data_IF_930765496001
#
_entry.id   IF_930765496001
#
_cell.length_a   1.000
_cell.length_b   1.000
_cell.length_c   1.000
_cell.angle_alpha   90.00
_cell.angle_beta   90.00
_cell.angle_gamma   90.00
#
_symmetry.space_group_name_H-M   'P 1'
#
loop_
_entity.id
_entity.type
_entity.pdbx_description
1 polymer ?
#
# COMPACT_ATOMS: atom_id res chain seq x y z
N UNK A 1 8.16 -1.32 9.19
CA UNK A 1 8.71 -0.76 10.62
C UNK A 1 8.68 0.62 10.46
N UNK A 2 9.55 1.21 9.75
CA UNK A 2 9.61 2.20 9.98
C UNK A 2 8.33 3.30 9.58
N UNK A 3 7.94 2.73 8.49
CA UNK A 3 6.28 3.03 8.76
C UNK A 3 5.59 3.37 9.44
N UNK A 4 5.43 1.90 10.41
CA UNK A 4 4.84 2.35 11.86
C UNK A 4 5.48 3.29 13.04
N UNK A 5 6.17 3.53 12.66
CA UNK A 5 7.14 4.59 13.37
C UNK A 5 6.59 6.20 13.08
N UNK A 6 6.76 6.01 11.43
CA UNK A 6 5.98 7.39 10.49
C UNK A 6 4.53 7.86 11.28
N UNK A 7 3.79 6.75 10.70
CA UNK A 7 2.19 6.65 11.05
C UNK A 7 1.99 6.91 12.48
N UNK A 8 3.10 6.74 13.88
CA UNK A 8 2.71 6.69 15.06
C UNK A 8 3.04 7.78 15.13
N UNK A 9 4.14 8.65 14.93
CA UNK A 9 4.60 10.28 14.78
C UNK A 9 3.68 11.07 14.74
N UNK A 10 2.76 10.57 13.48
CA UNK A 10 1.65 11.63 12.74
C UNK A 10 0.44 11.16 13.71
N UNK A 11 -0.03 10.29 14.02
CA UNK A 11 -1.05 10.21 15.41
C UNK A 11 -0.79 10.65 16.16
N UNK A 12 0.65 10.72 17.01
CA UNK A 12 0.73 11.41 18.25
C UNK A 12 0.90 13.09 17.88
N UNK A 13 1.19 13.62 16.74
CA UNK A 13 1.73 14.62 16.26
C UNK A 13 -0.34 15.58 15.98
N UNK A 14 -1.28 14.63 15.20
CA UNK A 14 -2.13 14.98 15.70
C UNK A 14 -3.23 15.22 16.62
N UNK A 15 -2.93 14.16 17.41
CA UNK A 15 -3.60 14.32 18.99
C UNK A 15 -2.81 14.91 19.97
N UNK A 16 -1.68 14.95 20.17
CA UNK A 16 -0.73 15.56 21.33
C UNK A 16 -1.83 16.77 21.64
N UNK A 17 -1.84 17.78 21.12
CA UNK A 17 -2.79 18.80 21.81
C UNK A 17 -3.94 18.79 21.99
N UNK A 18 -4.40 17.64 22.25
CA UNK A 18 -5.68 17.55 22.40
C UNK A 18 -6.12 16.53 23.86
N UNK A 19 -5.25 16.12 24.07
CA UNK A 19 -4.71 14.99 25.00
C UNK A 19 -4.30 15.50 26.70
N UNK A 20 -5.56 15.40 27.96
CA UNK A 20 -4.56 15.66 28.94
C UNK A 20 -2.98 14.92 29.21
N UNK A 21 -2.25 15.58 30.50
CA UNK A 21 -1.00 15.04 30.09
C UNK A 21 -1.38 13.65 30.90
N UNK A 22 -1.50 13.73 31.85
CA UNK A 22 -2.31 11.65 32.24
C UNK A 22 -2.43 10.87 31.67
N UNK A 23 -2.93 11.34 30.21
CA UNK A 23 -3.18 10.29 28.89
C UNK A 23 -2.30 10.01 28.14
N UNK A 24 -1.33 11.57 27.80
CA UNK A 24 0.10 11.35 27.13
C UNK A 24 1.43 10.78 27.49
N UNK A 25 1.47 10.83 29.28
CA UNK A 25 2.15 9.49 29.91
C UNK A 25 1.60 8.35 29.67
N UNK A 26 0.01 7.90 29.66
CA UNK A 26 0.10 6.71 29.46
C UNK A 26 -0.22 6.12 28.42
N UNK A 27 0.23 6.56 27.47
CA UNK A 27 0.36 6.42 25.42
C UNK A 27 1.98 6.41 25.51
N UNK A 28 2.78 7.13 25.84
CA UNK A 28 4.22 6.51 25.76
C UNK A 28 4.17 5.82 26.60
N UNK A 29 3.70 5.67 27.66
CA UNK A 29 4.39 4.28 28.25
C UNK A 29 3.84 2.60 27.81
N UNK A 30 2.62 2.96 27.07
CA UNK A 30 2.12 2.22 26.59
C UNK A 30 2.85 1.70 25.44
N UNK A 31 3.54 2.92 24.23
CA UNK A 31 4.46 2.64 23.27
C UNK A 31 5.53 2.09 23.61
N UNK A 32 6.22 2.35 24.64
CA UNK A 32 7.92 1.77 25.60
C UNK A 32 7.51 0.57 25.44
N UNK A 33 6.21 0.00 26.06
CA UNK A 33 6.00 -1.71 26.41
C UNK A 33 6.14 -2.43 24.90
N UNK A 34 5.05 -1.82 24.18
CA UNK A 34 4.86 -2.63 23.10
C UNK A 34 5.11 -2.60 21.75
N UNK A 35 5.84 -1.21 21.77
CA UNK A 35 6.52 -0.96 20.33
C UNK A 35 8.02 -1.07 20.06
N UNK A 36 8.41 -0.56 21.33
CA UNK A 36 10.22 0.01 21.68
C UNK A 36 10.98 -1.57 21.83
N UNK A 37 10.05 -2.85 22.17
CA UNK A 37 11.06 -4.14 22.25
C UNK A 37 11.18 -4.77 20.75
N UNK A 38 9.91 -3.65 19.48
CA UNK A 38 10.20 -4.65 18.15
C UNK A 38 11.33 -3.75 17.98
N UNK A 39 11.78 -2.40 18.02
CA UNK A 39 12.66 -1.65 17.49
C UNK A 39 14.12 -2.24 17.90
N UNK A 40 14.44 -2.83 19.13
CA UNK A 40 15.27 -3.72 19.35
C UNK A 40 15.59 -4.93 18.08
N UNK A 41 14.80 -5.44 17.78
CA UNK A 41 15.09 -6.50 16.83
C UNK A 41 15.50 -5.86 15.18
N UNK A 42 15.29 -4.70 15.18
CA UNK A 42 15.32 -4.40 13.70
C UNK A 42 16.64 -3.94 13.39
N UNK A 43 17.99 -3.81 14.55
CA UNK A 43 19.20 -3.94 14.75
C UNK A 43 19.99 -5.55 14.65
N UNK A 44 19.11 -6.24 14.76
CA UNK A 44 19.84 -7.86 14.76
C UNK A 44 20.38 -8.29 13.74
N UNK A 45 21.34 -9.39 13.38
CA UNK A 45 21.93 -9.44 12.37
C UNK A 45 21.31 -10.02 10.77
N UNK A 46 20.35 -10.81 11.35
CA UNK A 46 19.09 -11.50 10.69
C UNK A 46 18.85 -10.38 10.09
N UNK A 47 17.86 -9.02 10.65
CA UNK A 47 17.55 -8.12 9.70
C UNK A 47 18.77 -7.16 8.82
N UNK A 48 19.53 -6.87 8.74
CA UNK A 48 20.90 -6.67 8.64
C UNK A 48 20.84 -7.36 7.48
N UNK A 49 21.25 -8.68 7.47
CA UNK A 49 21.48 -9.98 6.32
C UNK A 49 20.51 -9.45 5.07
N UNK A 50 19.19 -9.70 5.45
CA UNK A 50 18.04 -9.38 4.49
C UNK A 50 18.01 -7.78 3.73
N UNK A 51 18.37 -7.20 4.53
CA UNK A 51 18.49 -5.88 3.83
C UNK A 51 19.74 -5.93 2.91
N UNK A 52 20.78 -6.50 3.34
CA UNK A 52 22.39 -6.12 2.55
C UNK A 52 21.81 -7.54 1.46
N UNK A 53 20.97 -8.49 1.39
CA UNK A 53 20.76 -9.55 0.13
C UNK A 53 19.74 -9.26 -0.85
N UNK A 54 18.54 -8.02 -0.63
CA UNK A 54 17.73 -8.31 -1.25
C UNK A 54 17.16 -6.54 -1.19
N UNK A 55 18.06 -5.40 -0.83
CA UNK A 55 17.86 -4.53 -1.43
C UNK A 55 18.47 -4.01 -2.29
N UNK A 56 17.68 -2.81 -3.02
CA UNK A 56 17.87 -2.04 -4.27
C UNK A 56 19.44 -1.58 -4.08
N UNK A 57 20.44 -0.95 -3.10
CA UNK A 57 21.68 -0.81 -3.15
C UNK A 57 22.81 -2.73 -3.61
N UNK A 58 21.97 -3.65 -3.37
CA UNK A 58 22.59 -5.04 -3.17
C UNK A 58 22.55 -5.82 -5.00
N UNK A 59 21.29 -5.03 -5.58
CA UNK A 59 21.38 -5.28 -6.68
C UNK A 59 22.56 -4.39 -7.89
N UNK A 60 23.06 -5.30 -8.71
CA UNK A 60 24.00 -4.58 -9.84
C UNK A 60 23.21 -4.33 -11.11
N UNK A 61 21.73 -5.27 -11.00
CA UNK A 61 21.13 -4.43 -12.57
C UNK A 61 20.55 -3.39 -12.64
N UNK A 62 20.66 -2.16 -11.32
CA UNK A 62 20.19 -1.06 -11.94
C UNK A 62 21.64 -0.02 -12.78
N UNK A 63 23.22 -0.88 -11.87
CA UNK A 63 24.59 -0.22 -12.51
C UNK A 63 24.93 -0.83 -13.78
N UNK A 64 23.96 -2.16 -14.41
CA UNK A 64 24.54 -2.63 -15.72
C UNK A 64 23.33 -1.94 -16.71
N UNK A 65 22.37 -1.68 -16.05
CA UNK A 65 21.15 -0.75 -17.09
C UNK A 65 21.83 1.05 -17.14
N UNK A 66 22.59 1.34 -16.20
CA UNK A 66 23.10 3.00 -16.49
C UNK A 66 24.75 2.61 -17.69
N UNK A 67 25.39 1.79 -17.13
CA UNK A 67 26.26 1.59 -18.00
C UNK A 67 25.78 1.52 -19.94
N UNK A 68 24.91 0.71 -19.95
CA UNK A 68 24.14 0.30 -21.09
C UNK A 68 23.67 1.57 -21.95
N UNK A 69 22.36 2.46 -20.93
CA UNK A 69 21.91 3.27 -21.14
C UNK A 69 22.91 4.44 -21.81
N UNK A 70 23.99 4.97 -21.01
CA UNK A 70 25.22 5.21 -21.33
C UNK A 70 25.84 5.30 -22.61
N UNK A 71 25.97 4.07 -22.75
CA UNK A 71 26.66 3.54 -23.84
C UNK A 71 25.70 3.71 -25.18
N UNK A 72 24.98 3.30 -25.35
CA UNK A 72 23.72 3.49 -26.63
C UNK A 72 22.89 5.09 -26.93
N UNK A 73 22.89 5.70 -25.87
CA UNK A 73 22.40 6.96 -25.54
C UNK A 73 23.49 8.32 -26.18
N UNK A 74 24.69 8.10 -26.44
CA UNK A 74 25.66 8.67 -27.07
C UNK A 74 25.74 8.77 -28.43
N UNK A 75 25.09 7.70 -29.25
CA UNK A 75 24.64 7.30 -30.24
C UNK A 75 23.50 8.27 -30.98
N UNK A 76 22.57 8.98 -30.65
CA UNK A 76 21.51 9.74 -30.91
C UNK A 76 21.91 11.12 -29.68
N UNK A 77 22.08 11.24 -28.81
CA UNK A 77 22.17 12.71 -28.09
C UNK A 77 23.14 13.08 -27.01
N UNK A 78 23.53 14.53 -27.08
CA UNK A 78 24.50 15.08 -26.70
C UNK A 78 24.55 14.59 -25.33
N UNK A 79 26.30 14.17 -24.82
CA UNK A 79 26.45 13.67 -23.31
C UNK A 79 26.30 14.51 -22.43
N UNK A 80 25.54 15.69 -22.15
CA UNK A 80 25.00 16.13 -21.25
C UNK A 80 23.85 15.63 -20.30
N UNK A 81 22.43 15.07 -21.57
CA UNK A 81 21.63 14.55 -21.69
C UNK A 81 21.18 13.45 -21.12
N UNK A 82 22.35 12.21 -21.73
CA UNK A 82 22.77 11.37 -21.69
C UNK A 82 22.91 10.93 -19.98
N UNK A 83 24.07 11.51 -19.16
CA UNK A 83 24.47 11.55 -17.84
C UNK A 83 23.41 12.32 -17.04
N UNK A 84 22.52 13.19 -17.38
CA UNK A 84 21.49 13.90 -16.80
C UNK A 84 20.30 12.46 -16.69
N UNK A 85 20.36 11.90 -17.71
CA UNK A 85 18.94 10.75 -17.85
C UNK A 85 19.25 9.25 -17.09
N UNK A 86 20.77 9.03 -17.42
CA UNK A 86 21.51 7.93 -17.11
C UNK A 86 22.38 8.27 -15.41
N UNK A 87 21.84 9.26 -14.44
CA UNK A 87 22.27 9.10 -13.56
C UNK A 87 21.88 8.29 -12.40
N UNK A 88 22.59 8.02 -11.65
CA UNK A 88 22.01 6.96 -10.31
C UNK A 88 21.11 6.86 -9.72
N UNK A 89 20.91 8.77 -8.98
CA UNK A 89 19.34 9.18 -8.66
C UNK A 89 18.21 8.81 -9.59
N UNK A 90 18.68 9.66 -10.99
CA UNK A 90 17.58 8.88 -11.99
C UNK A 90 17.44 7.61 -12.19
N UNK A 91 17.86 6.79 -12.22
CA UNK A 91 17.41 5.37 -12.29
C UNK A 91 16.94 4.70 -11.24
N UNK A 92 17.51 5.05 -10.29
CA UNK A 92 16.99 4.51 -9.35
C UNK A 92 15.80 5.20 -8.41
N UNK A 93 15.95 6.72 -8.63
CA UNK A 93 14.02 6.85 -8.15
C UNK A 93 13.09 6.69 -9.60
N UNK A 94 13.69 6.46 -10.84
CA UNK A 94 12.48 5.87 -11.41
C UNK A 94 12.00 4.37 -10.97
N UNK A 95 13.13 3.60 -10.79
CA UNK A 95 12.71 1.95 -10.41
C UNK A 95 12.50 2.13 -9.10
N UNK A 96 12.26 3.37 -8.40
CA UNK A 96 11.44 2.88 -7.20
C UNK A 96 10.40 3.47 -7.27
N UNK A 97 10.33 4.79 -8.26
CA UNK A 97 8.58 5.61 -8.25
C UNK A 97 7.93 4.26 -9.16
N UNK A 98 8.44 3.83 -10.15
CA UNK A 98 7.69 2.19 -11.03
C UNK A 98 6.86 1.16 -10.06
N UNK A 99 8.25 0.84 -9.19
CA UNK A 99 7.87 -0.43 -8.22
C UNK A 99 6.43 0.17 -7.10
N UNK A 100 6.92 1.42 -7.18
CA UNK A 100 5.74 2.15 -5.86
C UNK A 100 4.40 2.07 -6.85
N UNK A 101 4.58 2.44 -8.01
CA UNK A 101 2.94 2.55 -8.88
C UNK A 101 2.84 1.18 -8.76
N UNK A 102 2.96 0.54 -9.20
CA UNK A 102 2.92 -1.52 -9.50
C UNK A 102 2.27 -1.58 -8.28
N UNK A 103 2.76 -0.94 -6.98
CA UNK A 103 2.17 -1.54 -5.51
C UNK A 103 0.80 -0.92 -5.49
N UNK A 104 0.25 -0.20 -6.33
CA UNK A 104 -1.05 1.08 -5.85
C UNK A 104 -2.06 0.16 -7.39
N UNK A 105 -1.73 -0.48 -8.20
CA UNK A 105 -1.78 -0.77 -9.65
C UNK A 105 -2.97 -2.05 -9.08
N UNK A 106 -4.34 -1.88 -9.85
CA UNK A 106 -5.44 -2.66 -9.82
C UNK A 106 -5.05 -3.95 -10.18
N UNK A 107 -4.38 -4.05 -10.99
CA UNK A 107 -3.99 -5.46 -11.47
C UNK A 107 -3.13 -6.45 -9.74
N UNK A 108 -2.42 -5.96 -9.36
CA UNK A 108 -1.31 -6.29 -7.95
C UNK A 108 -2.58 -6.48 -7.19
N UNK A 109 -3.47 -5.52 -7.03
CA UNK A 109 -3.88 -5.43 -5.56
C UNK A 109 -5.47 -6.54 -5.85
N UNK A 110 -6.34 -6.62 -7.14
CA UNK A 110 -7.44 -7.12 -7.05
C UNK A 110 -7.28 -7.88 -8.13
N UNK A 111 -6.01 -8.59 -9.21
CA UNK A 111 -6.49 -9.33 -10.58
C UNK A 111 -5.50 -10.19 -10.27
N UNK A 112 -3.75 -10.11 -10.77
CA UNK A 112 -3.11 -10.85 -10.65
C UNK A 112 -2.04 -10.73 -9.56
N UNK A 113 -2.17 -10.29 -8.10
CA UNK A 113 -1.35 -10.35 -7.19
C UNK A 113 0.01 -10.36 -7.20
N UNK A 114 0.65 -11.34 -6.79
CA UNK A 114 2.11 -11.68 -7.05
C UNK A 114 2.38 -12.74 -7.78
N UNK A 115 2.39 -12.28 -9.05
CA UNK A 115 2.93 -13.51 -9.98
C UNK A 115 4.30 -13.95 -10.36
N UNK A 116 5.24 -13.60 -9.15
CA UNK A 116 6.57 -13.79 -9.40
C UNK A 116 7.30 -14.61 -8.46
N UNK A 117 6.57 -15.09 -7.58
CA UNK A 117 6.95 -15.98 -6.59
C UNK A 117 5.95 -17.30 -6.38
N UNK A 118 5.97 -18.03 -6.67
CA UNK A 118 5.18 -19.19 -6.84
C UNK A 118 5.20 -20.41 -5.38
N UNK A 119 6.14 -19.02 -4.17
CA UNK A 119 6.39 -19.96 -3.57
C UNK A 119 5.04 -19.34 -2.13
N UNK A 120 4.27 -18.44 -2.67
CA UNK A 120 3.17 -17.25 -1.53
C UNK A 120 2.45 -16.86 -1.97
N UNK A 121 1.84 -16.90 -3.68
CA UNK A 121 0.71 -16.51 -3.80
C UNK A 121 0.45 -17.34 -4.77
N UNK A 122 -1.23 -17.17 -5.03
CA UNK A 122 -2.25 -18.32 -6.02
C UNK A 122 -2.10 -17.60 -7.32
N UNK A 123 -1.79 -18.03 -8.39
CA UNK A 123 -1.78 -17.30 -9.50
C UNK A 123 -2.70 -16.81 -9.72
N UNK A 124 -2.99 -15.21 -10.53
CA UNK A 124 -4.21 -14.85 -11.23
C UNK A 124 -5.46 -14.28 -9.67
N UNK A 125 -4.50 -14.17 -8.15
CA UNK A 125 -5.20 -13.73 -7.54
C UNK A 125 -4.92 -13.00 -6.58
N UNK A 126 -5.34 -11.90 -7.09
CA UNK A 126 -5.22 -10.31 -6.10
C UNK A 126 -5.09 -10.46 -4.30
N UNK A 127 -4.82 -9.37 -4.34
CA UNK A 127 -4.77 -9.30 -2.44
C UNK A 127 -6.07 -9.02 -1.98
N UNK A 128 -7.28 -8.20 -2.80
CA UNK A 128 -8.27 -8.33 -2.41
C UNK A 128 -9.64 -8.76 -3.58
N UNK A 129 -10.74 -8.70 -3.49
CA UNK A 129 -11.32 -9.02 -4.34
C UNK A 129 -11.46 -8.37 -5.81
N UNK A 130 -11.73 -8.59 -6.87
CA UNK A 130 -11.88 -8.36 -8.24
C UNK A 130 -13.17 -7.17 -7.96
N UNK A 131 -14.27 -7.63 -7.26
CA UNK A 131 -15.36 -6.89 -7.19
C UNK A 131 -15.25 -5.31 -6.40
N UNK A 132 -14.73 -5.62 -5.48
CA UNK A 132 -13.82 -4.54 -4.41
C UNK A 132 -13.34 -3.24 -5.12
N UNK A 133 -13.29 -3.23 -6.46
CA UNK A 133 -12.56 -2.25 -7.41
C UNK A 133 -13.40 -1.23 -7.77
N UNK A 134 -14.74 -1.38 -7.32
CA UNK A 134 -15.52 -0.24 -7.66
C UNK A 134 -15.91 0.55 -5.93
N UNK A 135 -15.93 0.12 -5.03
CA UNK A 135 -15.49 0.30 -3.77
C UNK A 135 -14.00 1.17 -3.35
N UNK A 136 -13.19 0.45 -3.82
CA UNK A 136 -11.77 1.11 -3.47
C UNK A 136 -11.75 2.56 -3.99
N UNK A 137 -12.46 2.88 -5.34
CA UNK A 137 -12.64 3.72 -6.30
C UNK A 137 -13.53 4.68 -5.82
N UNK A 138 -14.27 4.52 -4.89
CA UNK A 138 -15.47 5.09 -4.76
C UNK A 138 -14.57 5.60 -3.03
N UNK A 139 -14.01 4.50 -2.38
CA UNK A 139 -13.12 5.06 -1.36
C UNK A 139 -12.38 6.43 -1.33
N UNK A 140 -11.53 6.04 -2.39
CA UNK A 140 -10.39 7.40 -2.64
C UNK A 140 -11.09 8.35 -3.43
N UNK A 141 -12.47 8.76 -3.78
CA UNK A 141 -13.46 10.11 -3.72
C UNK A 141 -13.85 9.98 -2.10
N UNK A 142 -14.12 9.24 -1.39
CA UNK A 142 -14.58 9.70 -0.19
C UNK A 142 -12.89 10.27 0.76
N UNK A 143 -12.28 9.59 0.23
CA UNK A 143 -11.11 10.68 0.59
C UNK A 143 -10.81 12.36 0.68
N UNK A 144 -11.24 12.89 -0.67
CA UNK A 144 -11.18 14.49 -1.29
C UNK A 144 -12.56 14.43 -0.78
N UNK A 145 -13.59 14.26 -0.17
CA UNK A 145 -15.04 14.57 -0.23
C UNK A 145 -14.85 15.19 1.10
N UNK A 146 -15.44 16.34 1.63
CA UNK A 146 -15.81 16.61 2.85
C UNK A 146 -17.19 16.62 3.03
N UNK A 147 -16.91 15.44 4.23
CA UNK A 147 -18.24 14.91 5.10
C UNK A 147 -18.32 16.02 6.39
N UNK A 148 -19.65 16.18 6.97
CA UNK A 148 -20.09 16.75 8.28
C UNK A 148 -18.99 16.17 9.55
N UNK A 149 -18.57 14.81 9.79
CA UNK A 149 -18.16 14.44 10.32
C UNK A 149 -16.63 14.75 10.97
N UNK A 150 -16.32 15.38 11.82
CA UNK A 150 -15.55 15.94 12.93
C UNK A 150 -14.69 14.59 13.07
N UNK A 151 -14.98 13.42 13.10
CA UNK A 151 -14.05 12.34 13.16
C UNK A 151 -13.46 11.78 11.94
N UNK A 152 -14.21 11.67 11.11
CA UNK A 152 -13.81 10.98 9.52
C UNK A 152 -12.73 12.23 9.22
N UNK A 153 -12.68 13.21 9.36
CA UNK A 153 -12.06 14.46 8.89
C UNK A 153 -10.66 14.28 9.57
N UNK A 154 -10.56 14.13 10.42
CA UNK A 154 -9.34 13.82 11.54
C UNK A 154 -8.81 12.88 10.85
N UNK A 155 -9.06 11.40 10.72
CA UNK A 155 -8.52 10.12 10.38
C UNK A 155 -8.01 10.24 8.82
N UNK A 156 -8.42 11.06 7.88
CA UNK A 156 -7.99 11.57 6.94
C UNK A 156 -6.67 11.77 6.36
N UNK A 157 -5.78 12.28 7.14
CA UNK A 157 -4.14 12.80 7.43
C UNK A 157 -3.78 11.45 7.51
N UNK A 158 -4.12 10.68 8.28
CA UNK A 158 -3.37 9.41 8.96
C UNK A 158 -3.60 8.51 7.42
N UNK A 159 -4.84 8.49 7.24
CA UNK A 159 -5.38 7.47 6.25
C UNK A 159 -4.25 7.85 4.82
N UNK A 160 -3.71 8.56 4.23
CA UNK A 160 -3.55 9.49 3.59
C UNK A 160 -2.07 9.02 3.58
N UNK A 161 -1.12 9.86 4.85
CA UNK A 161 0.09 8.92 5.46
C UNK A 161 0.66 7.64 4.89
N UNK A 162 -0.51 7.02 5.90
CA UNK A 162 -0.56 5.41 5.77
C UNK A 162 -0.43 4.84 4.46
N UNK A 163 -1.46 5.10 2.93
CA UNK A 163 -1.58 5.12 2.05
C UNK A 163 -0.12 5.21 1.64
N UNK A 164 0.78 6.97 1.74
CA UNK A 164 1.99 6.94 1.21
C UNK A 164 2.97 6.21 1.84
N UNK A 165 3.29 5.98 2.59
CA UNK A 165 4.38 5.12 3.30
C UNK A 165 4.30 4.02 3.47
N UNK A 166 3.00 3.40 3.63
CA UNK A 166 2.75 2.09 3.67
C UNK A 166 3.47 1.28 2.17
N UNK A 167 2.97 1.56 1.38
CA UNK A 167 3.94 0.83 0.33
C UNK A 167 5.50 1.14 -0.17
N UNK A 168 6.15 1.71 1.00
CA UNK A 168 7.64 2.21 1.25
C UNK A 168 8.46 0.76 1.34
N UNK A 169 8.32 0.03 2.26
CA UNK A 169 8.69 -1.09 2.62
C UNK A 169 9.18 -1.98 1.22
N UNK A 170 8.23 -2.23 0.79
CA UNK A 170 7.71 -3.07 -0.66
C UNK A 170 8.77 -2.16 -1.91
N UNK A 171 8.26 -1.46 -2.10
CA UNK A 171 9.47 -0.31 -3.26
C UNK A 171 10.88 -0.47 -2.84
N UNK A 172 11.01 0.08 -1.87
CA UNK A 172 13.03 -0.52 -1.21
C UNK A 172 13.53 -1.57 -2.02
N UNK A 173 12.68 -2.95 -1.27
CA UNK A 173 13.06 -4.11 -1.22
C UNK A 173 12.73 -4.72 -2.65
N UNK A 174 12.25 -4.58 -3.81
CA UNK A 174 11.60 -5.46 -4.85
C UNK A 174 10.59 -5.37 -5.35
N UNK A 175 9.92 -6.31 -6.04
CA UNK A 175 8.92 -6.28 -6.61
C UNK A 175 8.14 -6.54 -5.30
N UNK A 176 6.79 -5.53 -5.88
CA UNK A 176 5.40 -5.84 -4.86
C UNK A 176 5.49 -7.39 -4.03
N UNK A 177 5.64 -7.61 -2.78
CA UNK A 177 5.09 -8.70 -2.07
C UNK A 177 4.16 -8.85 -1.14
N UNK A 178 3.07 -9.51 -1.36
CA UNK A 178 1.85 -9.53 0.18
C UNK A 178 2.36 -9.67 1.78
N UNK A 179 3.41 -9.70 1.63
CA UNK A 179 4.30 -9.90 3.12
C UNK A 179 4.85 -8.27 3.36
N UNK A 180 5.83 -7.89 2.66
CA UNK A 180 5.83 -6.43 2.47
C UNK A 180 4.81 -5.44 2.55
N UNK A 181 3.91 -6.09 1.88
CA UNK A 181 2.50 -5.08 1.82
C UNK A 181 1.49 -4.75 3.29
N UNK A 182 2.18 -5.84 3.89
CA UNK A 182 0.82 -6.15 5.49
C UNK A 182 1.11 -4.75 5.80
N UNK A 183 1.58 -3.42 5.94
CA UNK A 183 1.74 -2.42 6.35
C UNK A 183 0.26 -1.63 5.66
N UNK A 184 0.51 -1.44 4.06
CA UNK A 184 -0.63 -0.80 3.89
C UNK A 184 -2.00 -1.25 3.67
N UNK A 185 -2.20 -2.77 4.02
CA UNK A 185 -3.70 -3.33 4.06
C UNK A 185 -4.75 -2.60 4.89
N UNK A 186 -4.22 -2.62 6.18
CA UNK A 186 -5.55 -1.64 7.09
C UNK A 186 -5.96 -0.49 6.27
N UNK A 187 -5.40 0.36 5.31
CA UNK A 187 -5.62 1.52 5.12
C UNK A 187 -6.30 1.69 3.97
N UNK A 188 -6.06 0.33 3.16
CA UNK A 188 -6.92 0.15 1.73
C UNK A 188 -8.37 -0.50 2.16
N UNK A 189 -8.18 -1.46 3.06
CA UNK A 189 -9.35 -1.75 3.79
C UNK A 189 -10.52 -0.80 4.04
N UNK A 190 -10.11 0.27 4.97
CA UNK A 190 -10.48 1.35 5.18
C UNK A 190 -11.47 2.13 4.63
N UNK A 191 -10.55 2.07 3.41
CA UNK A 191 -10.47 3.00 1.60
C UNK A 191 -12.29 1.93 1.35
N UNK A 192 -11.76 1.06 1.14
CA UNK A 192 -13.05 0.00 0.81
C UNK A 192 -14.47 0.66 1.84
N UNK A 193 -14.20 -0.04 2.86
CA UNK A 193 -15.70 0.28 3.42
C UNK A 193 -15.85 1.91 3.82
N UNK A 194 -15.41 2.91 3.55
CA UNK A 194 -15.51 4.46 2.96
C UNK A 194 -15.93 4.37 1.95
N UNK A 195 -15.45 3.55 0.51
CA UNK A 195 -16.53 3.61 -0.70
C UNK A 195 -17.84 2.86 -0.29
N UNK A 196 -17.86 1.68 0.03
CA UNK A 196 -19.09 0.70 0.87
C UNK A 196 -19.98 2.46 1.69
N UNK A 197 -19.62 2.74 2.98
CA UNK A 197 -20.17 3.69 3.68
C UNK A 197 -21.18 4.81 2.66
N UNK A 198 -20.32 5.35 1.72
CA UNK A 198 -20.95 6.49 0.90
C UNK A 198 -21.86 5.67 -0.26
N UNK A 199 -21.82 4.99 -0.93
CA UNK A 199 -22.92 4.19 -1.75
C UNK A 199 -24.15 3.89 -0.97
N UNK A 200 -23.98 3.39 0.34
CA UNK A 200 -25.09 3.28 1.47
C UNK A 200 -25.79 4.29 1.78
N UNK A 201 -25.23 5.57 1.71
CA UNK A 201 -25.48 7.28 2.45
C UNK A 201 -26.72 7.67 0.85
N UNK A 202 -26.00 7.38 -0.37
CA UNK A 202 -26.44 7.19 -1.28
C UNK A 202 -28.03 6.77 -1.70
N UNK A 203 -27.71 5.59 -1.17
CA UNK A 203 -28.76 4.67 -0.84
C UNK A 203 -30.49 5.20 0.55
N UNK A 204 -29.59 5.93 1.20
CA UNK A 204 -30.23 5.81 2.45
C UNK A 204 -32.16 6.22 2.39
N UNK A 205 -32.25 6.04 1.72
CA UNK A 205 -33.59 6.64 1.20
C UNK A 205 -34.38 5.18 0.89
N UNK A 206 -34.15 4.50 0.57
CA UNK A 206 -34.63 3.07 0.18
C UNK A 206 -33.57 1.84 0.59
N UNK A 207 -33.41 1.40 2.00
CA UNK A 207 -32.98 0.00 2.35
C UNK A 207 -33.19 -1.11 1.90
N UNK A 208 -34.53 -1.26 1.87
CA UNK A 208 -35.00 -2.17 0.77
C UNK A 208 -34.21 -2.87 -0.27
N UNK A 209 -34.29 -1.46 -1.31
CA UNK A 209 -33.38 -1.53 -2.53
C UNK A 209 -32.05 -1.61 -2.36
N UNK A 210 -31.17 -1.18 -1.03
CA UNK A 210 -29.68 -1.41 -1.14
C UNK A 210 -29.43 -2.57 -0.38
N UNK A 211 -30.12 -3.67 0.28
CA UNK A 211 -30.10 -4.77 1.03
C UNK A 211 -30.34 -6.02 -0.53
N UNK A 212 -31.14 -5.41 -1.44
CA UNK A 212 -31.78 -6.06 -2.71
C UNK A 212 -30.58 -6.21 -3.40
N UNK A 213 -30.24 -5.19 -3.89
CA UNK A 213 -28.77 -5.14 -4.45
C UNK A 213 -27.43 -5.69 -3.73
N UNK A 214 -27.67 -5.80 -2.72
CA UNK A 214 -26.34 -6.27 -1.91
C UNK A 214 -26.49 -7.73 -2.00
N UNK A 215 -27.92 -8.69 -1.94
CA UNK A 215 -27.88 -9.80 -2.19
C UNK A 215 -28.01 -10.21 -3.64
N UNK A 216 -28.39 -9.64 -4.18
CA UNK A 216 -27.90 -9.86 -5.64
C UNK A 216 -26.52 -10.18 -5.91
N UNK A 217 -26.09 -8.92 -5.50
CA UNK A 217 -24.38 -8.49 -5.99
C UNK A 217 -23.43 -9.84 -5.19
N UNK A 218 -24.23 -10.09 -4.06
CA UNK A 218 -23.52 -11.53 -3.14
C UNK A 218 -23.89 -12.85 -4.11
N UNK A 219 -25.08 -12.78 -4.49
CA UNK A 219 -25.33 -13.97 -5.15
C UNK A 219 -24.74 -14.31 -6.48
N UNK A 220 -24.64 -13.25 -7.51
CA UNK A 220 -24.20 -13.62 -8.32
C UNK A 220 -22.52 -13.26 -8.46
N UNK A 221 -21.99 -12.98 -6.88
CA UNK A 221 -20.91 -13.50 -7.06
C UNK A 221 -20.54 -14.60 -6.70
N UNK A 222 -21.29 -15.29 -5.60
CA UNK A 222 -20.85 -16.90 -5.09
C UNK A 222 -20.86 -17.54 -5.94
N UNK A 223 -22.02 -17.76 -6.86
CA UNK A 223 -22.12 -18.65 -8.41
C UNK A 223 -21.39 -19.04 -9.17
N UNK A 224 -20.64 -17.73 -9.58
CA UNK A 224 -19.81 -17.75 -10.69
C UNK A 224 -18.50 -18.01 -9.59
N UNK A 225 -17.87 -17.79 -8.16
CA UNK A 225 -17.01 -18.11 -8.07
C UNK A 225 -16.93 -19.60 -7.59
N UNK A 226 -17.68 -20.16 -6.60
CA UNK A 226 -17.93 -21.85 -6.63
C UNK A 226 -18.43 -22.64 -7.92
N UNK A 227 -19.05 -21.78 -8.87
CA UNK A 227 -18.43 -22.84 -10.28
C UNK A 227 -17.16 -23.15 -10.87
N UNK A 228 -16.42 -21.63 -11.11
CA UNK A 228 -15.47 -21.40 -11.66
C UNK A 228 -14.56 -22.38 -10.59
N UNK A 229 -14.11 -22.21 -9.12
CA UNK A 229 -13.19 -23.26 -8.33
C UNK A 229 -13.72 -24.58 -9.03
N UNK A 230 -15.13 -24.96 -9.01
CA UNK A 230 -15.50 -26.69 -8.68
C UNK A 230 -15.12 -26.87 -10.15
N UNK A 231 -15.08 -26.03 -11.47
CA UNK A 231 -14.67 -26.83 -12.62
C UNK A 231 -13.55 -26.53 -13.36
N UNK A 232 -12.56 -25.61 -13.01
CA UNK A 232 -11.50 -25.49 -13.42
C UNK A 232 -10.43 -26.07 -12.59
N UNK A 233 -10.87 -27.02 -11.65
CA UNK A 233 -9.80 -28.12 -10.87
C UNK A 233 -10.53 -29.48 -11.61
#
# INVERSE_FOLDING_TARGET
>A
MTTGLIIFFLFFYGFYKKLKPKNLIILVGVFFITIFPLFLTVFSKSTNARFYQIGLLADKGPVMEIIESRTFCREDLPKLLCYLNSNKATVFGRILFDRYLKTFSLDYLFVGGERSSGSYGVENFGLFSFFTIPLYLLGFIALFSHKKNKFIDTLKPLIFAGLLFGAMPSSIAGLPQKVRLSPLFPFVLILIVWGFELLREKFRGNTKTFYIFLSYFLVFYLVPCFFNKFFNN
#
